data_IF_630554036367
#
_entry.id   IF_630554036367
#
_cell.length_a   1.000
_cell.length_b   1.000
_cell.length_c   1.000
_cell.angle_alpha   90.00
_cell.angle_beta   90.00
_cell.angle_gamma   90.00
#
_symmetry.space_group_name_H-M   'P 1'
#
loop_
_entity.id
_entity.type
_entity.pdbx_description
1 polymer ?
#
# COMPACT_ATOMS: atom_id res chain seq x y z
N UNK A 1 3.35 10.31 4.96
CA UNK A 1 3.26 9.55 6.01
C UNK A 1 3.01 8.12 5.29
N UNK A 2 3.67 7.09 6.43
CA UNK A 2 3.42 5.60 6.11
C UNK A 2 2.68 4.91 7.13
N UNK A 3 1.86 4.28 6.94
CA UNK A 3 1.41 3.34 7.91
C UNK A 3 1.20 1.81 7.92
N UNK A 4 1.51 0.59 8.55
CA UNK A 4 1.16 -0.80 8.21
C UNK A 4 0.49 -1.13 8.90
N UNK A 5 -0.50 -1.89 8.23
CA UNK A 5 -1.15 -2.67 9.63
C UNK A 5 -1.43 -4.06 9.18
N UNK A 6 -0.66 -4.57 10.18
CA UNK A 6 -0.01 -6.08 10.25
C UNK A 6 -0.92 -7.26 11.34
N UNK A 7 -0.55 -8.24 10.78
CA UNK A 7 -1.67 -9.12 11.45
C UNK A 7 -1.49 -10.41 10.32
N UNK A 8 -1.92 -11.68 11.26
CA UNK A 8 -2.18 -12.65 10.45
C UNK A 8 -3.07 -13.10 9.55
N UNK A 9 -3.16 -13.81 8.44
CA UNK A 9 -4.45 -13.89 7.29
C UNK A 9 -5.64 -13.90 8.12
N UNK A 10 -6.50 -13.01 7.62
CA UNK A 10 -7.71 -13.59 8.52
C UNK A 10 -8.12 -12.35 9.15
N UNK A 11 -7.60 -11.47 10.06
CA UNK A 11 -7.28 -10.81 10.85
C UNK A 11 -8.66 -9.33 10.85
N UNK A 12 -8.98 -9.78 9.25
CA UNK A 12 -9.47 -8.13 9.14
C UNK A 12 -9.03 -6.95 8.70
N UNK A 13 -7.62 -7.14 7.73
CA UNK A 13 -7.08 -6.14 7.62
C UNK A 13 -7.27 -5.41 6.58
N UNK A 14 -7.62 -6.16 5.22
CA UNK A 14 -8.13 -5.99 4.00
C UNK A 14 -9.37 -5.05 4.74
N UNK A 15 -10.00 -5.44 5.19
CA UNK A 15 -11.84 -4.61 5.42
C UNK A 15 -11.47 -3.44 6.16
N UNK A 16 -10.12 -3.36 6.38
CA UNK A 16 -9.88 -2.27 7.61
C UNK A 16 -9.16 -0.98 6.42
N UNK A 17 -8.95 -1.71 5.72
CA UNK A 17 -8.10 -0.87 4.34
C UNK A 17 -9.45 -0.28 3.56
N UNK A 18 -10.20 -1.10 2.97
CA UNK A 18 -11.74 -0.86 2.02
C UNK A 18 -12.40 0.25 3.18
N UNK A 19 -12.22 0.23 4.63
CA UNK A 19 -13.04 1.38 5.31
C UNK A 19 -12.32 2.72 4.83
N UNK A 20 -10.58 2.56 5.10
CA UNK A 20 -9.95 3.66 4.64
C UNK A 20 -10.02 4.49 3.57
N UNK A 21 -10.35 3.27 2.87
CA UNK A 21 -9.73 4.01 1.11
C UNK A 21 -11.20 4.63 0.52
N UNK A 22 -12.20 4.18 1.13
CA UNK A 22 -13.77 4.83 0.88
C UNK A 22 -13.69 6.12 1.79
N UNK A 23 -12.91 5.82 3.06
CA UNK A 23 -13.38 6.83 3.94
C UNK A 23 -12.20 8.28 3.13
N UNK A 24 -10.87 8.25 2.26
CA UNK A 24 -10.50 9.04 1.69
C UNK A 24 -11.23 9.43 0.64
N UNK A 25 -11.48 8.55 0.12
CA UNK A 25 -12.86 9.29 -1.06
C UNK A 25 -13.39 10.60 -0.86
N UNK A 26 -13.95 10.83 0.11
CA UNK A 26 -14.67 11.60 1.01
C UNK A 26 -14.00 12.85 1.80
N UNK A 27 -12.80 12.59 2.15
CA UNK A 27 -12.08 13.72 2.63
C UNK A 27 -10.79 14.33 1.48
N UNK A 28 -10.52 13.18 0.37
CA UNK A 28 -9.46 13.59 -0.20
C UNK A 28 -9.47 15.15 -0.85
N UNK A 29 -9.05 15.62 -1.09
CA UNK A 29 -9.24 17.06 -2.60
C UNK A 29 -8.39 16.73 -3.79
N UNK A 30 -8.23 15.37 -3.86
CA UNK A 30 -7.34 14.94 -5.24
C UNK A 30 -7.15 13.79 -5.34
N UNK A 31 -6.98 12.53 -5.96
CA UNK A 31 -7.08 11.26 -6.09
C UNK A 31 -6.60 10.09 -5.12
N UNK A 32 -7.46 9.08 -5.31
CA UNK A 32 -7.05 7.96 -4.53
C UNK A 32 -6.74 6.84 -5.21
N UNK A 33 -6.23 6.26 -5.10
CA UNK A 33 -4.96 4.96 -5.51
C UNK A 33 -4.79 3.55 -4.65
N UNK A 34 -5.49 2.58 -5.35
CA UNK A 34 -5.05 1.74 -4.58
C UNK A 34 -4.77 0.05 -5.26
N UNK A 35 -3.42 -0.04 -4.44
CA UNK A 35 -2.86 -1.35 -5.75
C UNK A 35 -3.52 -2.87 -4.59
N UNK A 36 -3.36 -4.07 -5.77
CA UNK A 36 -3.72 -5.17 -5.31
C UNK A 36 -3.18 -5.97 -6.59
N UNK A 37 -3.03 -7.31 -5.65
CA UNK A 37 -2.67 -8.13 -7.07
C UNK A 37 -3.62 -9.25 -6.88
N UNK A 38 -4.45 -8.83 -7.78
CA UNK A 38 -5.30 -9.24 -8.86
C UNK A 38 -6.97 -8.43 -8.96
N UNK A 39 -8.63 -8.86 -8.37
CA UNK A 39 -8.86 -8.22 -8.95
C UNK A 39 -10.14 -8.76 -7.76
N UNK A 40 -9.91 -8.34 -6.28
CA UNK A 40 -10.77 -9.53 -4.97
C UNK A 40 -11.56 -7.82 -4.54
N UNK A 41 -10.71 -7.07 -4.90
CA UNK A 41 -11.35 -5.37 -4.05
C UNK A 41 -12.30 -4.49 -5.00
N UNK A 42 -12.57 -5.17 -6.43
CA UNK A 42 -13.39 -4.11 -7.23
C UNK A 42 -14.81 -3.85 -7.26
N UNK A 43 -14.99 -4.66 -6.18
CA UNK A 43 -16.82 -4.34 -5.72
C UNK A 43 -16.55 -3.91 -4.27
N UNK A 44 -15.99 -3.85 -3.53
CA UNK A 44 -15.59 -3.01 -2.25
C UNK A 44 -15.49 -1.79 -2.29
N UNK A 45 -14.64 -1.38 -3.12
CA UNK A 45 -13.91 0.25 -3.42
C UNK A 45 -14.73 0.70 -4.54
N UNK A 46 -15.15 2.11 -4.29
CA UNK A 46 -15.90 3.18 -5.04
C UNK A 46 -14.76 3.35 -6.27
N UNK A 47 -16.08 3.43 -7.12
CA UNK A 47 -14.80 3.42 -8.59
C UNK A 47 -14.40 4.76 -8.64
N UNK A 48 -14.68 5.64 -7.97
CA UNK A 48 -13.57 6.75 -7.74
C UNK A 48 -12.05 6.82 -7.63
N UNK A 49 -12.14 5.78 -6.83
CA UNK A 49 -10.45 5.37 -6.64
C UNK A 49 -10.14 4.72 -7.68
N UNK A 50 -8.75 4.75 -8.24
CA UNK A 50 -7.98 4.40 -8.98
C UNK A 50 -7.75 3.10 -8.24
N UNK A 51 -8.11 1.94 -8.79
CA UNK A 51 -7.84 0.50 -8.38
C UNK A 51 -7.09 0.03 -9.54
N UNK A 52 -5.36 -0.94 -9.03
CA UNK A 52 -5.06 -1.23 -9.79
C UNK A 52 -4.34 -2.27 -9.76
N UNK A 53 -4.64 -3.87 -10.29
CA UNK A 53 -4.04 -5.09 -10.27
C UNK A 53 -2.65 -5.08 -10.80
N UNK A 54 -1.31 -5.10 -9.78
CA UNK A 54 -0.57 -5.37 -9.68
C UNK A 54 0.32 -6.36 -10.81
N UNK A 55 -0.62 -7.09 -10.91
CA UNK A 55 -0.32 -8.52 -12.12
C UNK A 55 -0.30 -7.96 -13.79
N UNK A 56 -1.22 -6.78 -14.00
CA UNK A 56 -0.97 -6.58 -15.31
C UNK A 56 0.52 -5.75 -15.72
N UNK A 57 1.11 -5.01 -14.40
CA UNK A 57 2.06 -4.23 -14.80
C UNK A 57 3.45 -4.82 -14.43
N UNK A 58 3.51 -6.45 -14.89
CA UNK A 58 4.82 -7.32 -14.42
C UNK A 58 5.60 -6.97 -12.98
N UNK A 59 4.73 -6.90 -11.89
CA UNK A 59 5.20 -6.43 -10.36
C UNK A 59 5.43 -7.37 -9.82
N UNK A 60 6.26 -7.28 -9.10
CA UNK A 60 6.83 -9.02 -8.45
C UNK A 60 7.69 -9.02 -7.22
N UNK A 61 8.57 -7.72 -7.08
CA UNK A 61 9.18 -8.00 -6.27
C UNK A 61 9.22 -6.33 -5.29
N UNK A 62 9.81 -5.99 -4.64
CA UNK A 62 10.16 -5.02 -3.55
C UNK A 62 10.53 -3.60 -4.24
N UNK A 63 11.63 -3.86 -5.21
CA UNK A 63 12.22 -2.63 -6.19
C UNK A 63 11.06 -2.25 -7.36
N UNK A 64 10.38 -3.46 -7.95
CA UNK A 64 9.45 -3.34 -8.72
C UNK A 64 8.77 -2.55 -8.45
N UNK A 65 7.71 -2.81 -7.31
CA UNK A 65 6.71 -2.04 -6.07
C UNK A 65 7.05 -0.97 -6.24
N UNK A 66 8.22 -0.39 -5.82
CA UNK A 66 8.68 0.64 -5.34
C UNK A 66 8.62 1.55 -6.46
N UNK A 67 9.44 1.11 -7.62
CA UNK A 67 9.43 1.95 -8.77
C UNK A 67 7.91 1.93 -9.49
N UNK A 68 7.55 1.38 -9.24
CA UNK A 68 6.00 1.78 -9.91
C UNK A 68 5.02 2.97 -9.08
N UNK A 69 4.74 2.65 -7.57
CA UNK A 69 4.65 4.09 -6.86
C UNK A 69 5.47 5.15 -7.03
N UNK A 70 6.45 5.06 -6.83
CA UNK A 70 7.29 6.62 -7.51
C UNK A 70 6.92 6.97 -8.72
N UNK A 71 6.63 6.30 -9.67
CA UNK A 71 6.46 6.12 -10.77
C UNK A 71 5.02 6.75 -11.06
N UNK A 72 3.44 6.53 -10.36
CA UNK A 72 2.22 6.76 -9.63
C UNK A 72 2.74 8.07 -9.59
N UNK A 73 3.59 8.29 -8.57
CA UNK A 73 3.45 9.48 -8.06
C UNK A 73 4.33 10.89 -8.89
N UNK A 74 5.00 10.60 -9.12
CA UNK A 74 5.91 11.33 -10.19
C UNK A 74 5.07 11.53 -11.03
N UNK A 75 4.25 10.84 -11.96
CA UNK A 75 3.37 11.30 -13.25
C UNK A 75 1.96 12.08 -12.26
N UNK A 76 1.63 12.02 -11.71
CA UNK A 76 0.27 12.62 -11.03
C UNK A 76 0.37 12.91 -9.39
N UNK A 77 0.62 14.42 -9.28
CA UNK A 77 1.04 15.57 -8.17
C UNK A 77 -0.47 15.63 -7.57
N UNK A 78 -1.70 14.96 -8.20
CA UNK A 78 -2.75 15.33 -7.54
C UNK A 78 -3.41 13.91 -6.38
N UNK A 79 -2.17 12.81 -6.37
CA UNK A 79 -2.88 11.60 -5.34
C UNK A 79 -2.39 12.27 -4.00
N UNK A 80 -3.31 11.79 -3.11
CA UNK A 80 -3.62 12.46 -1.59
C UNK A 80 -3.28 11.02 -0.88
N UNK A 81 -3.67 9.61 -1.66
CA UNK A 81 -3.98 8.78 -0.61
C UNK A 81 -3.40 7.79 -1.55
N UNK A 82 -2.63 6.79 -0.76
CA UNK A 82 -1.99 5.38 -1.91
C UNK A 82 -2.09 4.25 -0.82
N UNK A 83 -3.46 3.12 -0.84
CA UNK A 83 -3.26 2.46 -0.25
C UNK A 83 -2.42 0.82 -1.28
N UNK A 84 -2.00 -0.21 -0.37
CA UNK A 84 -1.53 -1.19 -0.68
C UNK A 84 -2.05 -2.35 -0.15
N UNK A 85 -2.61 -3.66 -1.16
CA UNK A 85 -3.43 -4.53 -0.05
C UNK A 85 -2.72 -5.82 -0.45
N UNK A 86 -2.14 -6.51 0.59
CA UNK A 86 -1.42 -7.50 0.47
C UNK A 86 0.01 -7.94 0.15
N UNK A 87 0.74 -6.92 0.92
CA UNK A 87 2.05 -6.26 0.49
C UNK A 87 2.82 -7.23 -0.02
N UNK A 88 3.28 -8.37 0.75
CA UNK A 88 3.72 -9.59 0.83
C UNK A 88 3.71 -10.79 -0.67
N UNK A 89 2.28 -10.25 -1.00
CA UNK A 89 1.78 -10.74 -2.00
C UNK A 89 1.90 -10.64 -3.33
N UNK A 90 2.61 -9.06 -3.33
CA UNK A 90 3.10 -8.51 -4.34
C UNK A 90 4.46 -8.75 -4.48
N UNK A 91 5.35 -8.28 -3.39
CA UNK A 91 6.80 -8.02 -3.17
C UNK A 91 7.60 -9.46 -3.10
N UNK A 92 6.52 -10.33 -2.57
CA UNK A 92 7.32 -11.62 -2.31
C UNK A 92 7.75 -11.21 -0.85
N UNK A 93 8.46 -12.74 -0.20
CA UNK A 93 8.61 -12.66 1.16
C UNK A 93 9.87 -12.64 2.04
N UNK A 94 10.94 -12.24 0.67
CA UNK A 94 12.00 -10.99 1.27
C UNK A 94 11.84 -10.06 2.24
N UNK A 95 12.00 -10.56 3.54
CA UNK A 95 11.91 -9.67 4.53
C UNK A 95 12.70 -8.23 4.33
N UNK A 96 14.43 -8.77 4.24
CA UNK A 96 15.48 -7.81 3.81
C UNK A 96 14.88 -7.02 2.97
N UNK A 97 14.42 -7.30 1.90
CA UNK A 97 14.17 -5.99 0.56
C UNK A 97 12.89 -5.40 0.50
N UNK A 98 11.97 -5.87 1.69
CA UNK A 98 10.68 -5.60 2.16
C UNK A 98 10.61 -4.29 3.05
N UNK A 99 11.20 -4.55 3.89
CA UNK A 99 12.26 -3.39 5.18
C UNK A 99 12.71 -2.43 3.97
N UNK A 100 13.64 -2.55 3.06
CA UNK A 100 14.23 -1.28 2.33
C UNK A 100 13.06 -0.89 1.85
N UNK A 101 12.02 -1.62 1.19
CA UNK A 101 11.15 -0.85 0.56
C UNK A 101 10.39 -0.01 1.07
N UNK A 102 10.22 -0.67 2.64
CA UNK A 102 9.03 0.45 3.51
C UNK A 102 9.68 1.66 3.82
N UNK A 103 11.18 1.64 4.40
CA UNK A 103 11.92 3.13 4.44
C UNK A 103 12.13 3.93 3.44
N UNK A 104 12.49 3.26 2.25
CA UNK A 104 12.22 4.08 1.01
C UNK A 104 10.82 4.69 0.71
N UNK A 105 9.67 4.30 1.08
CA UNK A 105 8.65 4.18 0.63
C UNK A 105 7.83 5.62 1.58
N UNK A 106 8.32 5.27 2.85
CA UNK A 106 8.20 6.29 3.96
C UNK A 106 9.12 7.60 3.46
N UNK A 107 9.96 7.73 3.31
CA UNK A 107 10.79 8.71 2.55
C UNK A 107 10.26 10.02 1.53
N UNK A 108 9.23 8.61 0.48
CA UNK A 108 8.80 8.97 -0.61
C UNK A 108 7.66 9.52 -0.44
N UNK A 109 6.76 8.98 0.23
CA UNK A 109 5.95 9.84 1.00
C UNK A 109 5.31 11.03 1.61
N UNK A 110 6.87 11.24 2.55
CA UNK A 110 7.10 12.71 3.14
C UNK A 110 7.54 13.62 2.11
N UNK A 111 8.45 13.14 1.58
CA UNK A 111 8.33 14.18 0.34
C UNK A 111 7.61 14.59 -0.88
N UNK A 112 6.76 13.64 -1.15
CA UNK A 112 5.54 13.73 -1.65
C UNK A 112 4.16 13.88 -1.33
N UNK A 113 4.26 14.54 0.05
CA UNK A 113 3.24 14.76 1.02
C UNK A 113 1.81 13.66 0.66
N UNK A 114 2.21 12.88 0.49
CA UNK A 114 1.20 11.53 0.71
C UNK A 114 1.41 10.42 1.25
N UNK A 115 0.29 10.10 1.78
CA UNK A 115 -0.52 8.77 3.12
C UNK A 115 -0.78 7.65 2.31
N UNK A 116 0.76 6.89 2.50
CA UNK A 116 0.53 5.82 2.28
C UNK A 116 0.38 4.37 3.63
N UNK A 117 -0.88 4.04 2.98
CA UNK A 117 -0.81 2.72 4.41
C UNK A 117 -1.12 1.42 3.15
N UNK A 118 -0.27 0.31 4.24
CA UNK A 118 -0.13 -0.86 3.73
C UNK A 118 -0.82 -2.11 4.18
N UNK A 119 -1.31 -3.22 4.08
CA UNK A 119 -1.48 -4.55 4.43
C UNK A 119 -0.68 -5.32 4.98
N UNK A 120 0.24 -5.52 5.66
CA UNK A 120 1.29 -7.30 6.03
C UNK A 120 0.78 -8.01 6.65
N UNK A 121 1.10 -9.56 5.72
CA UNK A 121 0.94 -10.51 6.58
C UNK A 121 2.00 -10.78 7.24
N UNK A 122 2.13 -10.32 8.55
CA UNK A 122 2.93 -10.43 9.61
C UNK A 122 2.65 -10.61 10.88
N UNK A 123 2.35 -11.84 11.91
CA UNK A 123 2.01 -11.35 13.14
C UNK A 123 2.93 -10.34 13.73
N UNK A 124 2.11 -9.75 14.64
CA UNK A 124 2.85 -8.58 15.42
C UNK A 124 3.98 -9.04 16.27
N UNK A 125 4.15 -10.19 17.04
CA UNK A 125 4.91 -11.02 17.68
C UNK A 125 6.26 -10.88 16.74
N UNK A 126 6.14 -10.93 15.46
CA UNK A 126 7.09 -11.67 14.86
C UNK A 126 7.64 -9.87 13.89
N UNK A 127 7.40 -8.83 14.44
CA UNK A 127 7.22 -7.39 13.58
C UNK A 127 8.90 -7.05 13.94
N UNK A 128 9.52 -6.98 13.13
CA UNK A 128 10.90 -6.42 13.49
C UNK A 128 10.72 -4.97 13.70
N UNK A 129 11.96 -4.43 14.27
CA UNK A 129 12.22 -3.18 14.94
C UNK A 129 11.48 -1.72 13.84
N UNK A 130 11.99 -1.94 12.57
CA UNK A 130 11.84 -1.68 11.03
C UNK A 130 10.12 -1.16 11.04
N UNK A 131 9.65 -2.45 10.83
CA UNK A 131 8.29 -2.73 10.64
C UNK A 131 7.27 -1.94 11.83
N UNK A 132 7.72 -2.02 13.46
CA UNK A 132 7.34 -1.65 14.02
C UNK A 132 7.00 -0.20 14.48
N UNK A 133 7.83 0.80 13.53
CA UNK A 133 7.64 2.33 13.23
C UNK A 133 6.81 2.32 12.60
N UNK A 134 6.03 2.12 11.55
CA UNK A 134 5.26 2.33 11.01
C UNK A 134 3.89 2.11 11.15
N UNK A 135 3.12 0.97 12.35
CA UNK A 135 2.26 0.24 12.79
C UNK A 135 1.24 1.18 13.57
#
# INVERSE_FOLDING_TARGET
MLKLIIGVKGTGKTKTLINMVNEALESSSGAVVCLEKGTKLRFDIKYQARLINTNDYCIFDAQSLYGFIAGILASNHDVTDLFIDGTLKICGTDMASFENMIVELDELSEKQNVKIVATVSVPAEEASDTVKKYI
#
